data_IF_675555055055
#
_entry.id   IF_675555055055
#
_cell.length_a   1.000
_cell.length_b   1.000
_cell.length_c   1.000
_cell.angle_alpha   90.00
_cell.angle_beta   90.00
_cell.angle_gamma   90.00
#
_symmetry.space_group_name_H-M   'P 1'
#
loop_
_entity.id
_entity.type
_entity.pdbx_description
1 polymer ?
#
# COMPACT_ATOMS: atom_id res chain seq x y z
N UNK A 1 -15.63 17.74 -10.45
CA UNK A 1 -15.12 17.98 -9.63
C UNK A 1 -13.58 17.80 -9.34
N UNK A 2 -12.65 18.51 -9.15
CA UNK A 2 -10.78 18.16 -9.54
C UNK A 2 -10.87 17.33 -8.54
N UNK A 3 -11.28 16.88 -7.41
CA UNK A 3 -10.52 15.99 -6.81
C UNK A 3 -9.97 14.62 -7.14
N UNK A 4 -11.17 14.07 -8.04
CA UNK A 4 -11.29 12.94 -8.17
C UNK A 4 -9.55 12.90 -9.20
N UNK A 5 -9.23 13.88 -10.44
CA UNK A 5 -9.12 13.49 -10.99
C UNK A 5 -7.19 14.00 -10.48
N UNK A 6 -7.53 14.53 -9.67
CA UNK A 6 -6.11 15.26 -8.76
C UNK A 6 -5.94 14.02 -7.73
N UNK A 7 -6.63 13.14 -7.27
CA UNK A 7 -5.73 12.15 -6.20
C UNK A 7 -5.42 11.30 -7.17
N UNK A 8 -6.41 10.63 -8.19
CA UNK A 8 -5.95 9.91 -9.22
C UNK A 8 -4.40 10.52 -9.50
N UNK A 9 -4.30 11.48 -10.33
CA UNK A 9 -2.62 12.04 -10.63
C UNK A 9 -1.90 11.43 -9.77
N UNK A 10 -2.01 11.59 -8.24
CA UNK A 10 -0.92 11.81 -7.07
C UNK A 10 -0.85 10.35 -7.00
N UNK A 11 -2.03 9.41 -6.84
CA UNK A 11 -1.63 8.27 -6.68
C UNK A 11 -1.21 6.87 -7.72
N UNK A 12 -0.95 7.81 -8.89
CA UNK A 12 -0.44 7.34 -9.89
C UNK A 12 0.98 7.80 -9.95
N UNK A 13 1.37 8.34 -9.14
CA UNK A 13 2.85 8.71 -9.01
C UNK A 13 3.36 7.82 -7.80
N UNK A 14 2.73 7.17 -7.57
CA UNK A 14 3.33 6.79 -5.90
C UNK A 14 3.41 5.01 -6.24
N UNK A 15 4.59 4.40 -6.14
CA UNK A 15 4.70 3.16 -6.38
C UNK A 15 5.31 2.64 -4.93
N UNK A 16 6.29 1.30 -5.17
CA UNK A 16 6.88 0.75 -4.13
C UNK A 16 8.10 0.15 -4.55
N UNK A 17 9.25 -0.20 -3.98
CA UNK A 17 10.18 -1.05 -3.62
C UNK A 17 10.67 -2.04 -2.86
N UNK A 18 11.51 -2.40 -2.83
CA UNK A 18 12.20 -3.25 -2.04
C UNK A 18 11.07 -3.94 -1.00
N UNK A 19 10.59 -4.61 -1.77
CA UNK A 19 9.30 -5.62 -1.31
C UNK A 19 10.00 -6.75 -0.92
N UNK A 20 9.90 -6.55 0.63
CA UNK A 20 10.37 -8.13 1.47
C UNK A 20 9.29 -8.75 2.20
N UNK A 21 9.02 -10.09 1.98
CA UNK A 21 7.80 -10.72 2.43
C UNK A 21 8.76 -12.28 2.82
N UNK A 22 8.49 -12.58 4.13
CA UNK A 22 8.56 -13.46 5.46
C UNK A 22 7.65 -14.12 6.11
N UNK A 23 7.60 -15.27 5.83
CA UNK A 23 7.25 -16.54 6.02
C UNK A 23 6.71 -16.74 7.84
N UNK A 24 5.76 -16.73 8.35
CA UNK A 24 5.78 -17.05 10.10
C UNK A 24 4.87 -17.90 10.29
N UNK A 25 5.09 -18.28 11.55
CA UNK A 25 4.47 -19.30 12.39
C UNK A 25 2.78 -19.05 11.76
N UNK A 26 2.34 -17.48 11.43
CA UNK A 26 1.13 -17.39 11.70
C UNK A 26 0.29 -16.85 10.40
N UNK A 27 1.26 -16.90 9.27
CA UNK A 27 1.51 -16.26 8.17
C UNK A 27 2.31 -15.02 7.52
N UNK A 28 1.78 -14.94 6.08
CA UNK A 28 2.58 -14.00 6.19
C UNK A 28 3.14 -12.45 6.33
N UNK A 29 4.44 -12.10 6.73
CA UNK A 29 4.36 -10.44 6.96
C UNK A 29 5.36 -9.76 5.93
N UNK A 30 5.41 -8.63 5.61
CA UNK A 30 6.14 -8.27 4.55
C UNK A 30 6.00 -6.73 5.05
N UNK A 31 7.55 -6.06 4.09
CA UNK A 31 7.58 -4.78 4.20
C UNK A 31 7.45 -3.83 2.66
N UNK A 32 7.36 -2.87 2.69
CA UNK A 32 7.20 -2.09 1.12
C UNK A 32 7.93 -0.55 1.51
N UNK A 33 8.84 -0.49 0.78
CA UNK A 33 9.21 1.29 0.46
C UNK A 33 8.39 1.57 -0.26
N UNK A 34 7.96 2.82 0.19
CA UNK A 34 6.64 3.33 -0.53
C UNK A 34 7.40 4.61 -1.27
N UNK A 35 7.61 5.20 -2.66
CA UNK A 35 7.93 5.93 -2.95
C UNK A 35 6.95 7.19 -3.58
N UNK A 36 7.58 8.20 -4.04
CA UNK A 36 6.54 9.86 -4.79
C UNK A 36 7.68 9.80 -6.05
N UNK A 37 7.56 10.07 -7.30
CA UNK A 37 8.15 10.14 -7.81
C UNK A 37 9.32 9.39 -8.26
N UNK A 38 9.58 8.65 -7.96
CA UNK A 38 10.74 7.42 -7.62
C UNK A 38 11.74 7.46 -5.87
N UNK A 39 11.61 8.94 -5.30
CA UNK A 39 12.00 9.22 -3.84
C UNK A 39 11.13 8.43 -2.82
N UNK A 40 11.69 7.65 -1.92
CA UNK A 40 11.01 6.82 -1.00
C UNK A 40 10.66 8.33 0.09
N UNK A 41 9.40 7.67 0.46
CA UNK A 41 8.56 8.70 1.60
C UNK A 41 8.47 8.21 2.89
N UNK A 42 8.47 6.03 2.66
CA UNK A 42 8.10 6.03 3.92
C UNK A 42 8.04 4.51 3.32
N UNK A 43 7.99 3.21 4.35
CA UNK A 43 7.42 2.06 4.05
C UNK A 43 6.29 2.00 4.86
N UNK A 44 5.81 1.10 4.07
CA UNK A 44 4.31 0.40 5.00
C UNK A 44 4.96 -0.97 5.48
N UNK A 45 4.67 -1.79 6.46
CA UNK A 45 5.14 -2.54 7.49
C UNK A 45 3.71 -2.96 8.01
N UNK A 46 3.54 -4.66 7.15
CA UNK A 46 2.27 -5.44 8.01
C UNK A 46 3.18 -6.57 8.60
N UNK A 47 3.47 -6.47 9.92
CA UNK A 47 4.59 -7.69 10.37
C UNK A 47 3.77 -8.15 11.27
N UNK A 48 2.54 -8.20 11.85
CA UNK A 48 1.77 -8.85 12.60
C UNK A 48 0.46 -9.74 11.75
N UNK A 49 0.47 -10.91 11.11
CA UNK A 49 -0.54 -11.46 10.72
C UNK A 49 -1.80 -11.18 11.03
N UNK A 50 -2.75 -11.18 10.33
CA UNK A 50 -4.24 -11.22 11.04
C UNK A 50 -4.54 -9.18 11.73
N UNK A 51 -3.28 -8.43 11.60
CA UNK A 51 -3.59 -7.26 12.06
C UNK A 51 -3.63 -6.50 10.98
N UNK A 52 -3.18 -4.83 10.87
CA UNK A 52 -3.40 -3.71 10.26
C UNK A 52 -1.85 -3.62 9.78
N UNK A 53 -1.74 -3.15 8.33
CA UNK A 53 -0.42 -2.85 8.15
C UNK A 53 -0.55 -0.98 8.74
N UNK A 54 0.84 -0.65 8.60
CA UNK A 54 0.80 0.73 9.04
C UNK A 54 2.39 1.39 8.55
N UNK A 55 2.14 2.42 8.00
CA UNK A 55 2.79 3.44 7.30
C UNK A 55 3.94 4.38 7.96
N UNK A 56 5.00 4.00 8.05
CA UNK A 56 6.34 4.83 8.97
C UNK A 56 7.01 5.89 8.14
N UNK A 57 6.60 7.42 8.07
CA UNK A 57 7.06 8.35 7.04
C UNK A 57 8.95 8.41 7.76
N UNK A 58 9.64 8.44 6.07
CA UNK A 58 10.72 8.30 6.57
C UNK A 58 11.29 9.77 6.60
N UNK A 59 12.47 9.90 7.52
CA UNK A 59 12.82 11.90 7.88
C UNK A 59 11.64 12.64 7.81
N UNK A 60 11.98 13.54 6.69
CA UNK A 60 11.22 14.62 6.42
C UNK A 60 10.24 14.71 5.85
N UNK A 61 9.96 13.43 5.26
CA UNK A 61 8.68 13.15 4.23
C UNK A 61 7.38 12.88 4.97
N UNK A 62 7.34 13.61 6.33
CA UNK A 62 5.76 13.68 6.71
C UNK A 62 4.53 14.01 5.91
N UNK A 63 5.13 15.18 5.16
CA UNK A 63 4.42 15.80 4.30
C UNK A 63 3.36 14.78 3.43
N UNK A 64 4.34 14.61 2.56
CA UNK A 64 3.85 13.72 1.40
C UNK A 64 3.15 12.61 1.73
N UNK A 65 3.78 11.73 2.75
CA UNK A 65 2.80 10.72 3.39
C UNK A 65 1.29 11.78 3.93
N UNK A 66 1.24 12.61 4.27
CA UNK A 66 0.16 12.97 4.37
C UNK A 66 -0.80 13.07 3.01
N UNK A 67 -0.08 13.53 2.58
CA UNK A 67 -0.91 13.77 0.78
C UNK A 67 -1.24 12.54 0.21
N UNK A 68 -0.57 11.34 0.48
CA UNK A 68 -1.05 10.08 -0.01
C UNK A 68 -2.08 9.57 1.07
N UNK A 69 -2.38 10.02 2.45
CA UNK A 69 -3.13 9.67 3.48
C UNK A 69 -4.57 10.47 3.06
N UNK A 70 -4.26 11.69 2.46
CA UNK A 70 -6.09 12.31 2.35
C UNK A 70 -6.14 11.35 0.95
N UNK A 71 -5.40 11.55 -0.79
CA UNK A 71 -5.84 10.64 -1.42
C UNK A 71 -6.46 9.56 -1.45
N UNK A 72 -6.01 8.47 -0.82
CA UNK A 72 -6.42 6.90 -0.31
C UNK A 72 -7.82 7.15 0.25
N UNK A 73 -8.02 8.29 1.51
CA UNK A 73 -9.24 8.23 2.69
C UNK A 73 -10.17 8.92 1.34
N UNK A 74 -9.82 9.92 0.25
CA UNK A 74 -11.08 10.61 -0.47
C UNK A 74 -11.10 9.26 -1.25
N UNK A 75 -10.29 8.15 -2.12
CA UNK A 75 -10.65 7.13 -3.04
C UNK A 75 -11.67 6.23 -1.87
N UNK A 76 -11.67 6.31 -0.76
CA UNK A 76 -12.12 4.79 -0.16
C UNK A 76 -11.58 3.65 0.45
N UNK A 77 -10.42 4.93 0.41
CA UNK A 77 -9.51 3.23 1.43
C UNK A 77 -9.17 3.93 2.70
N UNK A 78 -10.02 4.59 3.20
CA UNK A 78 -10.03 4.67 5.04
C UNK A 78 -11.41 4.53 5.87
N UNK A 79 -11.04 4.74 6.80
CA UNK A 79 -12.35 4.54 8.11
C UNK A 79 -11.79 5.32 9.27
N UNK A 80 -12.42 5.25 10.55
CA UNK A 80 -13.06 6.36 11.28
C UNK A 80 -11.20 5.74 11.97
N UNK A 81 -10.43 5.24 11.64
CA UNK A 81 -9.35 4.77 12.15
C UNK A 81 -8.12 5.37 11.40
N UNK A 82 -8.10 5.69 10.42
CA UNK A 82 -6.89 6.23 9.08
C UNK A 82 -7.36 5.83 8.18
N UNK A 83 -5.94 5.84 7.58
CA UNK A 83 -5.72 5.04 5.92
C UNK A 83 -5.94 3.48 6.11
N UNK A 84 -6.75 2.82 5.44
CA UNK A 84 -6.16 1.53 5.04
C UNK A 84 -5.15 1.14 4.65
N UNK A 85 -3.86 1.07 4.92
CA UNK A 85 -2.52 1.07 4.31
C UNK A 85 -2.74 -0.73 3.65
N UNK A 86 -3.28 -1.52 3.94
CA UNK A 86 -3.53 -3.00 3.73
C UNK A 86 -3.56 -2.81 1.76
N UNK A 87 -4.28 -1.31 1.33
CA UNK A 87 -3.94 -1.93 0.14
C UNK A 87 -2.70 -1.91 -0.42
N UNK A 88 -1.52 -1.51 0.24
CA UNK A 88 -0.28 -1.88 -0.41
C UNK A 88 0.04 -3.48 -0.53
N UNK A 89 -0.64 -3.95 0.06
CA UNK A 89 -0.80 -5.58 -0.16
C UNK A 89 -1.10 -5.76 -1.80
N UNK A 90 -1.68 -5.12 -2.36
CA UNK A 90 -1.24 -5.18 -4.35
C UNK A 90 -0.86 -5.22 -4.93
N UNK A 91 0.18 -3.88 -4.58
CA UNK A 91 0.98 -3.27 -4.56
C UNK A 91 2.32 -4.14 -5.03
N UNK A 92 2.31 -4.37 -6.64
CA UNK A 92 3.45 -5.19 -6.95
C UNK A 92 5.03 -4.44 -7.90
N UNK A 93 6.00 -4.13 -7.35
CA UNK A 93 6.29 -3.09 -8.11
C UNK A 93 6.91 -3.55 -9.28
N UNK A 94 7.02 -2.64 -10.57
CA UNK A 94 6.63 -1.63 -10.54
C UNK A 94 5.71 -0.77 -10.18
N UNK A 95 4.33 -1.59 -10.34
CA UNK A 95 2.86 -0.88 -10.42
C UNK A 95 2.94 0.31 -9.57
N UNK A 96 2.06 0.76 -10.12
CA UNK A 96 1.81 2.14 -9.34
C UNK A 96 0.14 1.95 -8.24
N UNK A 97 0.30 2.58 -7.06
CA UNK A 97 -0.88 2.63 -6.25
C UNK A 97 -2.47 2.97 -6.87
N UNK A 98 -2.11 3.66 -7.77
CA UNK A 98 -3.40 3.80 -8.78
C UNK A 98 -4.10 2.34 -9.82
N UNK A 99 -2.71 1.77 -9.66
CA UNK A 99 -3.22 0.29 -10.62
C UNK A 99 -3.48 -0.75 -9.59
N UNK A 100 -2.57 -0.10 -8.51
CA UNK A 100 -2.85 -1.68 -6.99
C UNK A 100 -4.25 -1.09 -6.44
N UNK A 101 -4.86 -0.24 -6.99
CA UNK A 101 -6.20 0.09 -6.39
C UNK A 101 -7.37 -0.60 -7.87
N UNK A 102 -6.93 -0.23 -8.81
CA UNK A 102 -7.62 -0.73 -9.91
C UNK A 102 -7.73 -2.45 -9.87
N UNK A 103 -6.75 -2.75 -9.33
CA UNK A 103 -6.38 -4.81 -9.34
C UNK A 103 -7.09 -5.00 -8.31
N UNK A 104 -7.39 -3.91 -7.10
CA UNK A 104 -8.15 -4.69 -5.64
C UNK A 104 -9.19 -4.94 -6.18
N UNK A 105 -10.09 -3.95 -6.77
CA UNK A 105 -11.65 -4.04 -7.88
C UNK A 105 -11.81 -6.01 -8.30
N UNK A 106 -11.02 -6.60 -8.79
CA UNK A 106 -11.12 -7.80 -9.35
C UNK A 106 -10.90 -8.84 -8.71
N UNK A 107 -10.60 -8.51 -6.99
CA UNK A 107 -10.54 -9.67 -6.13
C UNK A 107 -11.54 -8.99 -5.12
N UNK A 108 -12.74 -10.47 -4.39
CA UNK A 108 -13.39 -9.98 -3.41
C UNK A 108 -12.30 -9.48 -2.47
N UNK A 109 -12.86 -8.75 -1.87
CA UNK A 109 -11.59 -7.74 -0.82
C UNK A 109 -11.60 -8.26 0.76
N UNK A 110 -10.64 -9.88 0.64
CA UNK A 110 -10.65 -10.38 1.57
C UNK A 110 -8.61 -10.32 1.67
N UNK A 111 -8.48 -9.90 2.76
CA UNK A 111 -7.44 -9.88 3.06
C UNK A 111 -6.44 -10.96 2.84
N UNK A 112 -7.06 -12.14 3.62
CA UNK A 112 -6.27 -13.31 3.19
C UNK A 112 -5.52 -13.84 1.53
N UNK A 113 -6.68 -13.32 0.85
CA UNK A 113 -6.31 -13.70 -0.93
C UNK A 113 -4.62 -12.48 -1.01
N UNK A 114 -5.09 -11.16 -0.18
CA UNK A 114 -3.83 -10.20 -0.52
C UNK A 114 -2.53 -11.26 -0.36
N UNK A 115 -2.75 -11.61 1.27
CA UNK A 115 -1.49 -12.56 1.66
C UNK A 115 -1.25 -13.63 0.79
N UNK A 116 -2.18 -14.26 0.26
CA UNK A 116 -1.66 -15.48 -0.65
C UNK A 116 -1.30 -15.27 -1.88
N UNK A 117 -1.39 -13.74 -2.47
CA UNK A 117 -0.73 -13.41 -3.51
C UNK A 117 0.88 -13.32 -3.03
N UNK A 118 0.86 -12.46 -1.88
CA UNK A 118 2.52 -12.49 -1.45
C UNK A 118 2.85 -13.48 -1.39
N UNK A 119 2.38 -14.71 -0.72
CA UNK A 119 2.97 -15.91 -0.52
C UNK A 119 3.52 -16.49 -1.92
N UNK A 120 2.42 -16.45 -3.40
CA UNK A 120 3.21 -16.49 -4.30
C UNK A 120 4.41 -16.42 -4.87
N UNK A 121 3.99 -14.47 -5.01
CA UNK A 121 5.63 -13.86 -5.21
C UNK A 121 6.65 -14.17 -4.20
N UNK A 122 6.38 -14.25 -3.01
CA UNK A 122 7.67 -14.94 -2.90
C UNK A 122 8.13 -16.28 -3.01
N UNK A 123 7.21 -17.19 -3.03
CA UNK A 123 7.62 -18.58 -3.67
C UNK A 123 8.23 -18.32 -4.99
N UNK A 124 8.36 -17.77 -5.79
CA UNK A 124 8.87 -17.57 -7.14
C UNK A 124 10.23 -17.06 -6.94
#
# INVERSE_FOLDING_TARGET
MSNESENTELLDRISGTNLVVMETSRGASWTLDVTLDGEIIGTVEYLNPGGTANMVPRGDKRNEVNEVSRALIESGHGNQWGVDWDIFAFLEPPMTLAQAIELEKYFDLDDSRALCNLELRASE
#
